data_IF_455439440429
#
_entry.id   IF_455439440429
#
_cell.length_a   1.000
_cell.length_b   1.000
_cell.length_c   1.000
_cell.angle_alpha   90.00
_cell.angle_beta   90.00
_cell.angle_gamma   90.00
#
_symmetry.space_group_name_H-M   'P 1'
#
loop_
_entity.id
_entity.type
_entity.pdbx_description
1 polymer ?
#
# COMPACT_ATOMS: atom_id res chain seq x y z
N UNK A 1 8.07 -10.04 20.86
CA UNK A 1 9.78 -9.63 21.36
C UNK A 1 10.57 -10.45 20.29
N UNK A 2 11.52 -10.21 19.93
CA UNK A 2 12.49 -9.98 18.67
C UNK A 2 12.72 -11.79 18.47
N UNK A 3 12.82 -12.40 19.47
CA UNK A 3 13.15 -13.64 19.59
C UNK A 3 11.84 -14.62 19.37
N UNK A 4 10.52 -13.83 19.47
CA UNK A 4 8.91 -14.80 19.17
C UNK A 4 8.87 -14.04 17.36
N UNK A 5 9.60 -13.38 17.04
CA UNK A 5 8.95 -12.61 15.83
C UNK A 5 10.21 -13.61 14.77
N UNK A 6 11.70 -14.24 15.37
CA UNK A 6 12.37 -14.85 14.41
C UNK A 6 12.01 -16.08 14.76
N UNK A 7 11.55 -16.55 15.36
CA UNK A 7 10.89 -17.93 15.62
C UNK A 7 9.72 -18.01 14.56
N UNK A 8 8.71 -17.16 14.56
CA UNK A 8 7.81 -16.92 13.23
C UNK A 8 8.33 -16.97 12.22
N UNK A 9 9.36 -16.12 11.82
CA UNK A 9 9.90 -16.30 10.51
C UNK A 9 10.52 -17.46 9.94
N UNK A 10 10.94 -18.20 10.89
CA UNK A 10 11.65 -19.70 10.47
C UNK A 10 10.27 -20.77 10.56
N UNK A 11 9.59 -20.64 11.07
CA UNK A 11 8.63 -21.20 11.22
C UNK A 11 7.68 -21.15 10.02
N UNK A 12 7.59 -20.14 8.94
CA UNK A 12 6.84 -19.83 8.19
C UNK A 12 7.15 -20.22 6.77
N UNK A 13 6.16 -20.65 6.28
CA UNK A 13 6.12 -21.91 4.94
C UNK A 13 6.74 -20.63 4.24
N UNK A 14 7.82 -20.96 3.69
CA UNK A 14 8.98 -20.60 2.47
C UNK A 14 8.65 -20.98 1.01
N UNK A 15 8.53 -20.23 -0.01
CA UNK A 15 8.57 -20.49 -1.34
C UNK A 15 10.09 -20.39 -1.77
N UNK A 16 11.16 -20.90 -2.53
CA UNK A 16 12.66 -20.49 -2.87
C UNK A 16 12.10 -20.58 -4.48
N UNK A 17 13.08 -19.65 -5.26
CA UNK A 17 13.53 -19.81 -6.49
C UNK A 17 11.72 -19.62 -7.36
N UNK A 18 11.37 -18.72 -6.76
CA UNK A 18 9.85 -18.61 -7.56
C UNK A 18 9.57 -17.70 -8.96
N UNK A 19 8.65 -18.32 -9.68
CA UNK A 19 8.43 -17.54 -10.71
C UNK A 19 7.12 -17.14 -10.76
N UNK A 20 6.36 -15.76 -10.96
CA UNK A 20 5.49 -14.98 -11.84
C UNK A 20 4.74 -14.80 -12.70
N UNK A 21 3.81 -14.79 -13.41
CA UNK A 21 3.58 -14.39 -14.77
C UNK A 21 2.01 -13.68 -14.27
N UNK A 22 1.79 -13.14 -14.42
CA UNK A 22 0.51 -12.12 -14.41
C UNK A 22 -0.19 -12.17 -15.97
N UNK A 23 -1.42 -12.70 -16.39
CA UNK A 23 -2.03 -12.61 -17.55
C UNK A 23 -3.75 -11.87 -17.29
N UNK A 24 -3.99 -10.92 -17.97
CA UNK A 24 -5.29 -10.17 -18.26
C UNK A 24 -5.97 -10.56 -19.08
N UNK A 25 -7.24 -10.06 -18.92
CA UNK A 25 -8.00 -9.95 -20.18
C UNK A 25 -7.38 -8.98 -21.83
N UNK A 26 -7.38 -9.11 -22.55
CA UNK A 26 -7.00 -8.16 -23.64
C UNK A 26 -7.10 -7.01 -22.96
N UNK A 27 -8.09 -6.43 -23.16
CA UNK A 27 -8.34 -5.13 -22.84
C UNK A 27 -7.45 -4.29 -21.78
N UNK A 28 -6.80 -5.04 -20.67
CA UNK A 28 -6.22 -5.31 -19.36
C UNK A 28 -4.91 -5.18 -19.67
N UNK A 29 -4.06 -4.13 -19.10
CA UNK A 29 -2.69 -4.27 -19.62
C UNK A 29 -2.05 -4.01 -18.20
N UNK A 30 -1.07 -4.66 -18.04
CA UNK A 30 -0.49 -4.21 -16.78
C UNK A 30 0.21 -3.70 -17.03
N UNK A 31 0.40 -2.55 -15.62
CA UNK A 31 1.07 -1.15 -16.03
C UNK A 31 1.76 -1.38 -15.18
N UNK A 32 1.97 -1.25 -14.08
CA UNK A 32 3.03 -2.13 -12.93
C UNK A 32 2.74 -2.69 -11.64
N UNK A 33 3.86 -3.19 -11.18
CA UNK A 33 4.25 -4.15 -10.26
C UNK A 33 4.77 -3.63 -9.35
N UNK A 34 4.43 -3.58 -7.94
CA UNK A 34 5.60 -3.16 -6.92
C UNK A 34 5.52 -4.20 -5.50
N UNK A 35 6.16 -4.48 -5.95
CA UNK A 35 7.10 -5.68 -5.12
C UNK A 35 8.61 -5.90 -4.76
N UNK A 36 8.88 -6.53 -3.94
CA UNK A 36 10.58 -6.56 -3.88
C UNK A 36 10.73 -8.02 -4.79
N UNK A 37 10.84 -7.67 -6.40
CA UNK A 37 11.55 -8.87 -7.44
C UNK A 37 12.27 -8.32 -8.10
N UNK A 38 12.84 -9.30 -8.82
CA UNK A 38 13.75 -9.02 -10.04
C UNK A 38 13.23 -9.65 -11.50
N UNK A 39 12.78 -8.71 -12.65
CA UNK A 39 12.47 -8.66 -13.74
C UNK A 39 13.17 -9.80 -14.47
N UNK A 40 12.90 -10.60 -15.37
CA UNK A 40 13.41 -11.62 -16.17
C UNK A 40 13.79 -11.04 -17.34
N UNK A 41 15.09 -11.18 -17.45
CA UNK A 41 16.09 -10.34 -18.22
C UNK A 41 15.31 -10.47 -19.70
N UNK A 42 15.22 -11.79 -19.88
CA UNK A 42 14.49 -12.44 -21.53
C UNK A 42 12.74 -12.17 -21.72
N UNK A 43 12.30 -12.11 -20.69
CA UNK A 43 10.48 -12.20 -20.24
C UNK A 43 9.96 -10.70 -19.66
N UNK A 44 10.05 -9.91 -20.22
CA UNK A 44 9.28 -8.76 -19.54
C UNK A 44 7.96 -9.33 -18.66
N UNK A 45 7.10 -10.07 -18.85
CA UNK A 45 5.96 -10.80 -17.96
C UNK A 45 6.34 -11.39 -17.33
N UNK A 46 7.44 -11.95 -16.91
CA UNK A 46 7.93 -12.72 -16.40
C UNK A 46 8.72 -12.01 -14.99
N UNK A 47 8.54 -12.33 -13.93
CA UNK A 47 9.14 -11.69 -12.58
C UNK A 47 9.48 -12.58 -11.80
N UNK A 48 10.75 -12.67 -11.27
CA UNK A 48 11.38 -13.49 -10.42
C UNK A 48 10.83 -12.94 -8.61
N UNK A 49 11.05 -13.99 -7.92
CA UNK A 49 10.85 -13.90 -6.35
C UNK A 49 11.61 -14.99 -5.67
N UNK A 50 13.21 -14.25 -5.47
CA UNK A 50 13.94 -14.97 -5.04
C UNK A 50 13.69 -16.36 -3.79
N UNK A 51 12.79 -15.44 -2.71
CA UNK A 51 12.41 -15.89 -1.41
C UNK A 51 10.80 -15.44 -1.36
N UNK A 52 9.92 -16.26 -0.92
CA UNK A 52 8.57 -15.51 -0.81
C UNK A 52 8.01 -16.51 0.31
N UNK A 53 7.59 -15.57 1.69
CA UNK A 53 6.87 -15.51 2.62
C UNK A 53 5.41 -15.72 2.51
N UNK A 54 4.71 -16.34 3.41
CA UNK A 54 3.41 -15.94 3.44
C UNK A 54 2.63 -14.80 3.85
N UNK A 55 3.84 -14.44 4.31
CA UNK A 55 3.44 -12.40 4.58
C UNK A 55 3.29 -11.78 3.10
N UNK A 56 4.34 -12.33 2.05
CA UNK A 56 4.76 -11.50 0.90
C UNK A 56 3.51 -10.86 0.20
N UNK A 57 3.07 -9.42 0.21
CA UNK A 57 2.22 -8.57 -0.57
C UNK A 57 2.65 -7.94 -1.85
N UNK A 58 1.91 -8.90 -3.28
CA UNK A 58 2.31 -7.69 -4.18
C UNK A 58 1.23 -6.92 -4.49
N UNK A 59 1.46 -5.49 -5.05
CA UNK A 59 0.33 -4.80 -5.40
C UNK A 59 0.69 -4.37 -7.08
N UNK A 60 -0.34 -4.57 -7.96
CA UNK A 60 -0.50 -4.32 -8.75
C UNK A 60 -1.27 -3.27 -9.98
N UNK A 61 -0.94 -2.59 -10.43
CA UNK A 61 -1.41 -1.50 -11.43
C UNK A 61 -1.79 -2.26 -12.84
N UNK A 62 -2.95 -1.52 -12.85
CA UNK A 62 -3.62 -2.41 -14.53
C UNK A 62 -4.22 -0.77 -15.58
N UNK A 63 -3.73 -0.87 -16.69
CA UNK A 63 -4.46 -0.22 -17.48
C UNK A 63 -5.33 -0.37 -18.55
N UNK A 64 -6.00 0.13 -18.86
CA UNK A 64 -7.15 -0.51 -20.13
C UNK A 64 -6.93 0.31 -21.12
N UNK A 65 -6.90 -0.61 -22.67
CA UNK A 65 -6.88 -0.17 -23.85
C UNK A 65 -7.73 0.64 -24.25
N UNK A 66 -9.10 -0.29 -23.94
CA UNK A 66 -10.46 0.30 -24.64
C UNK A 66 -11.65 -0.05 -23.67
N UNK A 67 -12.33 0.91 -23.15
CA UNK A 67 -13.72 0.67 -22.63
C UNK A 67 -14.96 0.26 -23.33
N UNK A 68 -14.58 0.08 -24.95
CA UNK A 68 -15.74 -0.60 -25.94
C UNK A 68 -15.70 -1.85 -25.25
N UNK A 69 -14.34 -2.59 -25.29
CA UNK A 69 -13.83 -4.04 -25.41
C UNK A 69 -13.95 -4.42 -24.08
N UNK A 70 -14.12 -3.67 -22.69
CA UNK A 70 -14.42 -4.27 -21.41
C UNK A 70 -16.09 -4.42 -21.35
N UNK A 71 -16.98 -3.26 -22.01
CA UNK A 71 -18.51 -3.73 -21.77
C UNK A 71 -19.03 -4.47 -22.83
N UNK A 72 -18.43 -5.24 -23.33
CA UNK A 72 -18.85 -6.08 -24.37
C UNK A 72 -18.60 -7.28 -23.55
N UNK A 73 -17.40 -7.36 -22.66
CA UNK A 73 -17.44 -8.76 -22.14
C UNK A 73 -18.21 -8.78 -20.66
N UNK A 74 -18.89 -9.36 -20.56
CA UNK A 74 -20.22 -9.40 -19.24
C UNK A 74 -18.62 -10.04 -18.11
N UNK A 75 -17.97 -10.61 -18.44
CA UNK A 75 -16.66 -10.79 -17.20
C UNK A 75 -15.55 -10.53 -17.93
N UNK A 76 -14.20 -9.80 -17.10
CA UNK A 76 -13.25 -10.11 -17.38
C UNK A 76 -12.21 -10.78 -16.55
N UNK A 77 -11.06 -11.10 -17.12
CA UNK A 77 -10.11 -11.86 -15.77
C UNK A 77 -9.20 -11.31 -15.75
N UNK A 78 -7.89 -11.72 -14.66
CA UNK A 78 -6.56 -11.90 -13.74
C UNK A 78 -6.19 -12.85 -13.86
N UNK A 79 -5.23 -13.59 -14.26
CA UNK A 79 -4.71 -14.53 -13.91
C UNK A 79 -3.26 -14.28 -13.58
N UNK A 80 -2.91 -15.28 -12.02
CA UNK A 80 -1.79 -15.48 -11.39
C UNK A 80 -1.21 -16.92 -11.79
N UNK A 81 0.12 -17.19 -12.54
CA UNK A 81 0.65 -18.23 -11.82
C UNK A 81 2.18 -17.85 -11.42
N UNK A 82 1.90 -18.71 -10.65
CA UNK A 82 3.11 -18.57 -9.54
C UNK A 82 3.80 -20.46 -9.74
N UNK A 83 4.90 -20.60 -9.83
CA UNK A 83 5.68 -21.30 -9.88
C UNK A 83 6.71 -21.67 -8.33
N UNK A 84 6.71 -21.86 -7.82
CA UNK A 84 7.84 -22.05 -6.78
C UNK A 84 8.71 -23.56 -6.27
N UNK A 85 9.31 -23.21 -5.73
CA UNK A 85 10.22 -24.80 -4.71
C UNK A 85 9.77 -24.67 -3.30
N UNK A 86 9.55 -25.48 -2.42
CA UNK A 86 9.18 -25.62 -0.90
C UNK A 86 9.54 -26.71 -0.70
N UNK A 87 10.22 -26.19 0.86
CA UNK A 87 10.21 -27.38 1.14
C UNK A 87 9.19 -28.13 2.72
N UNK A 88 8.76 -29.19 2.13
CA UNK A 88 7.46 -29.55 2.81
C UNK A 88 8.26 -30.39 4.23
N UNK A 89 7.46 -30.78 5.33
CA UNK A 89 7.89 -31.75 6.19
C UNK A 89 7.31 -32.84 5.45
N UNK A 90 7.84 -34.14 5.30
CA UNK A 90 7.09 -35.13 4.99
C UNK A 90 6.59 -35.71 6.51
N UNK A 91 5.46 -36.11 6.11
CA UNK A 91 4.29 -37.18 7.54
C UNK A 91 5.19 -37.65 8.93
N UNK A 92 6.10 -38.09 8.06
CA UNK A 92 7.22 -38.90 8.92
C UNK A 92 8.04 -38.80 9.49
N UNK A 93 8.29 -39.31 10.89
CA UNK A 93 9.17 -38.51 11.71
C UNK A 93 10.98 -38.27 11.08
N UNK A 94 11.71 -37.52 11.36
CA UNK A 94 13.27 -37.51 11.26
C UNK A 94 13.89 -37.75 10.22
N UNK A 95 14.05 -36.41 9.10
CA UNK A 95 15.08 -36.17 8.50
C UNK A 95 15.03 -36.30 6.99
N UNK A 96 14.03 -35.51 6.30
CA UNK A 96 14.47 -34.59 5.27
C UNK A 96 13.24 -33.90 4.58
N UNK A 97 13.01 -32.82 4.33
CA UNK A 97 12.01 -32.22 4.03
C UNK A 97 12.00 -32.42 2.75
N UNK A 98 10.62 -33.06 2.04
CA UNK A 98 10.62 -33.28 0.53
C UNK A 98 10.76 -31.55 0.21
N UNK A 99 11.62 -31.52 -1.20
CA UNK A 99 11.78 -30.18 -1.97
C UNK A 99 10.72 -30.85 -2.94
N UNK A 100 9.96 -29.93 -3.19
CA UNK A 100 8.34 -29.80 -4.26
C UNK A 100 8.43 -28.57 -4.56
N UNK A 101 8.58 -28.70 -5.80
CA UNK A 101 8.02 -27.76 -6.74
C UNK A 101 6.70 -27.56 -6.80
N UNK A 102 5.87 -26.67 -6.86
CA UNK A 102 4.60 -26.56 -7.30
C UNK A 102 4.09 -25.24 -7.84
N UNK A 103 2.96 -25.48 -8.84
CA UNK A 103 2.69 -24.32 -9.32
C UNK A 103 1.00 -23.90 -9.23
N UNK A 104 1.23 -22.80 -8.92
CA UNK A 104 -0.36 -22.28 -8.09
C UNK A 104 -0.67 -21.29 -9.42
N UNK A 105 -2.09 -21.67 -9.50
CA UNK A 105 -2.78 -20.50 -10.60
C UNK A 105 -4.03 -19.97 -9.92
N UNK A 106 -4.44 -18.57 -9.53
CA UNK A 106 -5.29 -17.93 -9.24
C UNK A 106 -6.07 -17.76 -10.64
N UNK A 107 -7.20 -17.25 -10.61
CA UNK A 107 -7.83 -16.40 -11.74
C UNK A 107 -8.85 -15.74 -10.91
N UNK A 108 -9.02 -14.80 -10.71
CA UNK A 108 -10.02 -13.46 -10.39
C UNK A 108 -10.74 -13.10 -11.79
N UNK A 109 -12.66 -13.13 -11.57
CA UNK A 109 -12.86 -12.54 -12.57
C UNK A 109 -13.51 -11.32 -12.00
N UNK A 110 -13.52 -10.45 -12.59
CA UNK A 110 -14.16 -8.92 -12.16
C UNK A 110 -15.65 -8.59 -13.73
N UNK A 111 -16.29 -8.20 -13.07
CA UNK A 111 -17.43 -7.40 -13.83
C UNK A 111 -17.27 -6.26 -14.52
N UNK A 112 -17.26 -5.82 -15.77
CA UNK A 112 -16.99 -4.34 -15.77
C UNK A 112 -18.65 -3.76 -15.83
N UNK A 113 -18.38 -2.46 -15.32
CA UNK A 113 -19.28 -1.15 -15.53
C UNK A 113 -18.90 -0.15 -16.12
N UNK A 114 -20.30 0.58 -16.53
CA UNK A 114 -19.38 2.28 -17.11
C UNK A 114 -20.73 2.60 -16.48
N UNK A 115 -21.06 2.42 -14.98
CA UNK A 115 -21.90 3.64 -14.00
C UNK A 115 -20.56 3.24 -13.22
N UNK A 116 -20.05 4.72 -12.88
CA UNK A 116 -18.84 4.87 -12.05
C UNK A 116 -19.25 5.00 -10.51
N UNK A 117 -20.81 5.08 -10.57
CA UNK A 117 -21.23 4.97 -9.15
C UNK A 117 -21.01 3.78 -8.52
N UNK A 118 -21.51 2.53 -9.65
CA UNK A 118 -21.20 1.28 -9.09
C UNK A 118 -19.78 0.94 -8.97
N UNK A 119 -18.64 1.46 -9.57
CA UNK A 119 -17.34 1.37 -9.32
C UNK A 119 -17.00 1.26 -8.35
N UNK A 120 -17.45 2.74 -8.11
CA UNK A 120 -17.21 3.01 -6.56
C UNK A 120 -17.87 2.53 -5.07
N UNK A 121 -18.85 1.70 -5.28
CA UNK A 121 -19.41 1.19 -4.48
C UNK A 121 -19.07 -0.30 -3.98
N UNK A 122 -18.21 -0.32 -5.23
CA UNK A 122 -17.28 -1.86 -4.78
C UNK A 122 -16.22 -1.73 -4.32
N UNK A 123 -15.83 -0.61 -4.54
CA UNK A 123 -14.12 -0.41 -4.47
C UNK A 123 -13.66 -1.09 -2.80
N UNK A 124 -13.09 -1.96 -2.78
CA UNK A 124 -12.07 -1.81 -1.51
C UNK A 124 -11.15 -0.96 -1.13
N UNK A 125 -11.61 -0.60 0.41
CA UNK A 125 -10.23 0.41 0.86
C UNK A 125 -9.03 0.34 1.48
N UNK A 126 -9.02 -1.15 2.10
CA UNK A 126 -7.81 -1.67 1.97
C UNK A 126 -6.84 -2.14 0.79
N UNK A 127 -7.21 -2.39 -0.32
CA UNK A 127 -6.74 -2.46 -1.31
C UNK A 127 -6.11 -1.43 -2.20
N UNK A 128 -7.74 -0.09 -2.12
CA UNK A 128 -6.90 0.59 -2.68
C UNK A 128 -5.60 1.99 -1.87
N UNK A 129 -5.89 1.45 -0.64
CA UNK A 129 -4.95 2.53 0.13
C UNK A 129 -3.66 1.49 0.19
N UNK A 130 -3.57 0.62 0.15
CA UNK A 130 -2.28 -0.58 -0.18
C UNK A 130 -1.59 -0.45 -1.13
N UNK A 131 -2.34 0.28 -2.10
CA UNK A 131 -1.86 0.44 -3.68
C UNK A 131 -1.42 1.44 -3.79
N UNK A 132 -2.38 2.59 -3.28
CA UNK A 132 -1.54 4.40 -3.18
C UNK A 132 -0.15 4.32 -2.24
N UNK A 133 -0.34 3.33 -0.65
CA UNK A 133 0.98 3.19 -0.29
C UNK A 133 2.50 2.34 -1.08
N UNK A 134 2.01 1.63 -1.81
CA UNK A 134 2.89 0.79 -2.52
C UNK A 134 3.30 2.20 -3.66
N UNK A 135 2.88 2.32 -4.02
CA UNK A 135 2.86 3.67 -5.52
C UNK A 135 3.43 4.97 -4.91
N UNK A 136 3.28 5.18 -3.77
CA UNK A 136 4.00 6.29 -3.08
C UNK A 136 5.06 5.67 -1.85
N UNK A 137 5.68 4.76 -1.95
CA UNK A 137 6.62 4.14 -1.64
C UNK A 137 7.62 4.18 -2.88
N UNK A 138 7.04 3.58 -4.28
CA UNK A 138 7.99 3.42 -5.33
C UNK A 138 8.28 5.15 -5.87
N UNK A 139 7.56 5.72 -5.67
CA UNK A 139 7.52 7.38 -6.25
C UNK A 139 8.87 7.87 -5.01
N UNK A 140 9.10 7.90 -3.97
CA UNK A 140 9.89 8.29 -2.86
C UNK A 140 11.31 7.47 -3.12
N UNK A 141 11.03 6.38 -3.84
CA UNK A 141 12.33 5.31 -3.99
C UNK A 141 13.14 5.31 -5.26
N UNK A 142 12.18 5.54 -6.48
CA UNK A 142 12.53 5.36 -7.89
C UNK A 142 12.57 6.47 -8.70
N UNK A 143 11.56 7.28 -8.29
CA UNK A 143 10.84 8.57 -9.09
C UNK A 143 11.25 9.77 -8.40
N UNK A 144 10.79 10.13 -7.53
CA UNK A 144 11.41 11.69 -7.38
C UNK A 144 12.26 11.51 -6.17
N UNK A 145 13.00 12.45 -6.41
CA UNK A 145 14.61 12.70 -5.75
C UNK A 145 14.29 13.28 -4.30
N UNK A 146 13.17 13.89 -3.67
CA UNK A 146 12.94 14.10 -2.29
C UNK A 146 11.54 13.72 -2.24
N UNK A 147 11.33 13.55 -0.21
CA UNK A 147 9.86 13.13 0.14
C UNK A 147 9.32 14.10 0.39
N UNK A 148 9.53 15.48 -0.11
CA UNK A 148 9.01 16.57 -0.44
C UNK A 148 8.18 16.63 -0.94
N UNK A 149 8.73 16.43 -2.59
CA UNK A 149 8.05 15.72 -3.90
C UNK A 149 6.61 14.56 -3.57
N UNK A 150 6.94 13.46 -2.86
CA UNK A 150 6.34 12.77 -3.12
C UNK A 150 5.16 12.81 -1.67
N UNK A 151 5.28 13.96 -0.45
CA UNK A 151 3.97 14.30 -0.36
C UNK A 151 3.29 15.32 -0.80
N UNK A 152 3.37 16.51 -1.51
CA UNK A 152 2.78 16.87 -2.14
C UNK A 152 1.94 16.15 -3.20
N UNK A 153 2.51 15.50 -4.15
CA UNK A 153 1.99 14.44 -4.70
C UNK A 153 1.08 13.61 -4.16
N UNK A 154 1.27 12.92 -2.98
CA UNK A 154 0.29 12.66 -1.90
C UNK A 154 -0.92 13.47 -1.86
N UNK A 155 -0.76 14.81 -1.58
CA UNK A 155 -1.68 15.60 -1.12
C UNK A 155 -2.72 16.21 -2.47
N UNK A 156 -1.60 16.34 -3.68
CA UNK A 156 -2.31 16.47 -4.92
C UNK A 156 -3.48 14.79 -5.18
N UNK A 157 -3.12 13.96 -5.02
CA UNK A 157 -3.86 12.62 -5.55
C UNK A 157 -4.84 12.38 -4.21
N UNK A 158 -4.54 12.78 -3.21
CA UNK A 158 -5.46 13.08 -1.88
C UNK A 158 -7.35 14.32 -2.89
N UNK A 159 -6.71 15.76 -2.85
CA UNK A 159 -7.64 16.68 -3.86
C UNK A 159 -7.75 16.23 -5.12
N UNK A 160 -7.32 15.40 -6.06
CA UNK A 160 -7.69 14.31 -7.13
C UNK A 160 -8.88 13.51 -7.34
N UNK A 161 -8.29 12.60 -5.97
CA UNK A 161 -9.43 11.66 -5.56
C UNK A 161 -11.15 12.24 -5.03
N UNK A 162 -11.00 13.15 -3.87
CA UNK A 162 -11.96 13.85 -3.37
C UNK A 162 -12.96 14.86 -4.83
N UNK A 163 -12.42 15.60 -5.51
CA UNK A 163 -12.74 16.04 -6.55
C UNK A 163 -13.28 15.55 -7.64
N UNK A 164 -12.61 14.54 -7.95
CA UNK A 164 -13.18 13.13 -8.78
C UNK A 164 -14.69 12.71 -7.95
N UNK A 165 -14.26 12.31 -6.60
CA UNK A 165 -15.77 11.25 -6.11
C UNK A 165 -16.93 12.48 -5.82
N UNK A 166 -16.79 13.58 -5.68
CA UNK A 166 -17.52 14.79 -6.00
C UNK A 166 -18.34 15.11 -7.14
N UNK A 167 -17.54 14.98 -8.34
CA UNK A 167 -18.52 15.54 -9.53
C UNK A 167 -18.84 13.75 -9.45
N UNK A 168 -18.70 12.96 -9.26
CA UNK A 168 -19.42 11.02 -9.63
C UNK A 168 -20.71 11.03 -9.00
N UNK A 169 -20.64 11.89 -7.51
CA UNK A 169 -21.81 11.63 -6.55
C UNK A 169 -22.72 12.81 -6.95
N UNK A 170 -21.95 14.30 -7.45
CA UNK A 170 -22.82 15.00 -7.90
C UNK A 170 -23.12 15.80 -9.42
N UNK A 171 -23.60 15.01 -9.96
CA UNK A 171 -23.39 15.59 -11.39
C UNK A 171 -24.43 16.61 -11.87
N UNK A 172 -25.41 17.10 -11.02
CA UNK A 172 -26.51 17.74 -11.26
C UNK A 172 -26.06 19.53 -11.15
N UNK A 173 -24.89 19.56 -10.43
CA UNK A 173 -24.89 20.67 -9.89
C UNK A 173 -23.54 21.74 -10.38
N UNK A 174 -23.72 21.11 -11.25
CA UNK A 174 -21.72 21.56 -12.28
C UNK A 174 -22.00 23.34 -12.31
N UNK A 175 -22.68 23.97 -12.12
CA UNK A 175 -22.98 25.18 -12.11
C UNK A 175 -22.99 26.15 -10.97
N UNK A 176 -23.71 26.25 -9.63
CA UNK A 176 -23.50 26.38 -8.57
C UNK A 176 -22.26 25.26 -6.92
N UNK A 177 -22.18 24.14 -7.83
CA UNK A 177 -21.52 23.31 -7.10
C UNK A 177 -19.96 23.66 -7.19
N UNK A 178 -19.38 24.35 -8.43
CA UNK A 178 -18.44 24.60 -8.59
C UNK A 178 -17.82 25.79 -7.85
N UNK A 179 -18.55 26.86 -7.75
CA UNK A 179 -17.98 27.45 -6.44
C UNK A 179 -17.82 27.51 -5.22
N UNK A 180 -18.41 26.23 -5.00
CA UNK A 180 -18.65 25.91 -3.59
C UNK A 180 -17.27 24.96 -3.35
N UNK A 181 -17.34 23.31 -4.83
CA UNK A 181 -16.46 22.95 -4.55
C UNK A 181 -14.88 23.70 -4.79
N UNK A 182 -14.89 24.82 -5.83
CA UNK A 182 -13.75 25.88 -5.57
C UNK A 182 -13.33 26.16 -4.04
N UNK A 183 -14.34 26.71 -3.53
CA UNK A 183 -14.19 27.46 -2.08
C UNK A 183 -13.69 26.57 -1.16
N UNK A 184 -14.36 25.00 -1.29
CA UNK A 184 -13.74 23.61 -0.74
C UNK A 184 -12.19 23.60 -0.91
N UNK A 185 -11.80 22.94 -1.84
CA UNK A 185 -10.44 22.87 -2.73
C UNK A 185 -9.51 23.92 -1.83
N UNK A 186 -9.89 25.24 -2.00
CA UNK A 186 -9.35 26.41 -1.66
C UNK A 186 -8.85 26.09 0.19
N UNK A 187 -9.93 25.91 0.48
CA UNK A 187 -9.78 25.65 2.45
C UNK A 187 -9.25 24.50 2.67
N UNK A 188 -9.24 23.98 2.13
CA UNK A 188 -8.50 21.98 2.20
C UNK A 188 -6.93 22.47 1.70
N UNK A 189 -6.47 23.20 0.99
CA UNK A 189 -5.33 23.18 0.45
C UNK A 189 -4.48 24.21 1.65
N UNK A 190 -5.25 25.57 2.10
CA UNK A 190 -4.55 25.94 3.08
C UNK A 190 -4.69 25.11 3.76
N UNK A 191 -5.65 24.61 4.67
CA UNK A 191 -5.63 23.78 5.79
C UNK A 191 -4.15 22.80 5.72
N UNK A 192 -4.20 21.96 4.51
CA UNK A 192 -2.77 21.16 4.20
C UNK A 192 -1.32 21.83 4.21
N UNK A 193 -1.65 23.10 3.94
CA UNK A 193 -0.42 24.14 3.82
C UNK A 193 -0.19 24.86 5.33
N UNK A 194 -1.26 24.88 6.00
CA UNK A 194 -0.94 25.44 7.47
C UNK A 194 -0.54 24.43 8.77
N UNK A 195 -1.27 23.19 7.99
CA UNK A 195 -1.43 21.60 8.69
C UNK A 195 0.85 21.62 8.75
N UNK A 196 1.21 21.69 7.50
CA UNK A 196 2.39 21.78 7.51
C UNK A 196 3.65 22.82 7.64
N UNK A 197 2.81 23.30 8.19
CA UNK A 197 3.24 24.75 9.06
C UNK A 197 3.32 24.76 10.67
N UNK A 198 2.39 24.48 11.26
CA UNK A 198 2.06 24.22 12.68
C UNK A 198 1.90 23.06 13.13
N UNK A 199 3.40 22.42 13.73
CA UNK A 199 3.84 21.25 14.50
C UNK A 199 3.75 21.57 15.50
N UNK A 200 2.57 21.55 16.42
CA UNK A 200 2.05 21.33 17.91
C UNK A 200 1.37 20.40 18.27
N UNK A 201 1.65 18.93 18.54
CA UNK A 201 0.49 18.16 18.95
C UNK A 201 0.00 18.58 19.98
N UNK A 202 -0.99 18.89 19.88
CA UNK A 202 -1.91 19.22 21.06
C UNK A 202 -3.62 20.17 20.16
N UNK A 203 -4.39 19.04 20.23
CA UNK A 203 -6.27 19.63 20.73
C UNK A 203 -6.38 20.13 19.72
N UNK A 204 -5.93 20.21 18.23
CA UNK A 204 -6.20 20.96 16.84
C UNK A 204 -6.63 19.94 15.89
N UNK A 205 -6.85 18.17 16.39
CA UNK A 205 -7.40 17.47 15.60
C UNK A 205 -8.93 17.32 15.38
N UNK A 206 -9.62 18.08 16.88
CA UNK A 206 -11.05 17.82 16.53
C UNK A 206 -11.60 18.53 15.62
N UNK A 207 -10.91 20.11 15.50
CA UNK A 207 -11.24 20.68 13.92
C UNK A 207 -11.17 20.16 12.69
N UNK A 208 -9.93 19.44 12.66
CA UNK A 208 -9.54 18.53 11.62
C UNK A 208 -10.15 17.75 10.72
N UNK A 209 -10.87 17.03 12.18
CA UNK A 209 -11.57 15.52 11.99
C UNK A 209 -12.83 16.11 11.77
N UNK A 210 -13.32 17.30 11.74
CA UNK A 210 -14.46 17.88 11.47
C UNK A 210 -14.83 18.45 10.26
N UNK A 211 -13.70 18.63 9.87
CA UNK A 211 -13.63 19.14 8.22
C UNK A 211 -13.17 17.88 7.48
N UNK A 212 -12.79 16.77 7.64
CA UNK A 212 -13.21 15.47 7.18
C UNK A 212 -13.98 14.85 7.47
N UNK A 213 -14.88 14.99 7.58
CA UNK A 213 -15.90 14.38 7.48
C UNK A 213 -16.88 15.22 6.68
N UNK A 214 -16.15 14.30 4.91
CA UNK A 214 -16.86 15.10 3.98
C UNK A 214 -18.10 14.43 3.78
N UNK A 215 -19.46 15.24 3.47
CA UNK A 215 -20.89 15.25 3.51
C UNK A 215 -20.83 14.27 2.27
N UNK A 216 -20.18 14.16 0.60
CA UNK A 216 -20.00 13.33 0.04
C UNK A 216 -19.58 11.76 0.03
N UNK A 217 -18.23 11.64 0.98
CA UNK A 217 -18.44 10.23 1.73
C UNK A 217 -19.75 9.45 2.02
N UNK A 218 -20.66 10.46 2.52
CA UNK A 218 -21.52 9.86 2.87
C UNK A 218 -22.57 8.92 2.44
N UNK A 219 -22.31 9.16 1.03
CA UNK A 219 -22.88 8.11 -0.27
C UNK A 219 -21.61 6.64 -0.09
N UNK A 220 -20.86 6.79 0.38
CA UNK A 220 -19.60 5.87 0.06
C UNK A 220 -19.27 5.38 1.64
N UNK A 221 -19.69 4.80 2.70
CA UNK A 221 -19.59 4.49 4.17
C UNK A 221 -17.94 3.93 3.91
N UNK A 222 -18.08 2.98 2.80
CA UNK A 222 -16.68 1.80 3.04
C UNK A 222 -14.95 2.38 2.37
N UNK A 223 -15.58 3.97 2.04
CA UNK A 223 -14.75 4.71 1.69
C UNK A 223 -14.07 6.02 2.60
N UNK A 224 -15.26 6.28 3.05
CA UNK A 224 -15.12 7.38 4.18
C UNK A 224 -14.01 7.63 5.39
N UNK A 225 -13.13 6.20 5.26
CA UNK A 225 -11.60 7.02 5.84
C UNK A 225 -10.77 7.13 5.41
N UNK A 226 -10.70 6.83 4.19
CA UNK A 226 -9.97 7.14 3.08
C UNK A 226 -9.38 8.20 2.61
N UNK A 227 -9.67 9.62 2.94
CA UNK A 227 -8.89 10.89 3.58
C UNK A 227 -8.15 11.19 4.71
N UNK A 228 -8.52 10.13 5.75
CA UNK A 228 -7.93 10.57 6.76
C UNK A 228 -6.64 9.48 7.10
N UNK A 229 -6.90 8.51 6.22
CA UNK A 229 -5.52 6.96 6.15
C UNK A 229 -4.64 8.10 4.91
N UNK A 230 -5.01 8.82 4.15
CA UNK A 230 -3.78 9.68 3.28
C UNK A 230 -3.31 10.61 4.49
N UNK A 231 -3.93 11.21 4.63
CA UNK A 231 -3.08 12.19 6.03
C UNK A 231 -2.53 11.27 6.73
N UNK A 232 -2.65 10.64 7.65
CA UNK A 232 -2.21 9.66 8.40
C UNK A 232 -1.22 9.19 7.41
N UNK A 233 -1.07 8.67 6.37
CA UNK A 233 -0.02 8.47 5.41
C UNK A 233 1.24 9.48 5.43
N UNK A 234 0.27 10.48 4.94
CA UNK A 234 1.80 11.92 4.93
C UNK A 234 2.26 12.10 6.02
N UNK A 235 1.49 11.93 7.67
CA UNK A 235 2.21 12.21 8.65
C UNK A 235 3.11 11.03 9.10
N UNK A 236 2.70 9.95 8.59
CA UNK A 236 3.32 8.86 8.74
C UNK A 236 5.37 8.90 8.65
N UNK A 237 5.92 8.31 9.75
CA UNK A 237 7.18 8.46 9.35
C UNK A 237 7.97 8.00 8.13
N UNK A 238 6.97 7.23 7.47
CA UNK A 238 7.51 6.96 5.83
C UNK A 238 7.92 8.17 4.91
N UNK A 239 6.81 9.52 4.99
CA UNK A 239 6.93 10.28 4.27
C UNK A 239 7.03 12.00 4.94
N UNK A 240 7.16 11.97 6.84
CA UNK A 240 7.07 13.03 7.62
C UNK A 240 8.24 13.46 6.92
N UNK A 241 8.15 15.13 6.97
CA UNK A 241 9.65 16.18 7.11
C UNK A 241 9.71 15.97 8.29
N UNK A 242 10.02 15.76 8.92
CA UNK A 242 10.65 15.27 10.74
C UNK A 242 12.07 14.34 10.28
N UNK A 243 13.00 15.02 10.81
CA UNK A 243 14.49 14.24 10.65
C UNK A 243 13.62 12.70 11.48
N UNK A 244 13.76 11.16 10.59
CA UNK A 244 13.19 10.28 10.88
C UNK A 244 15.25 9.90 10.05
N UNK A 245 15.70 9.07 11.04
CA UNK A 245 16.70 8.13 11.55
C UNK A 245 16.89 7.15 9.47
N UNK A 246 17.52 7.61 8.74
CA UNK A 246 17.59 6.98 7.30
C UNK A 246 16.88 5.25 7.97
N UNK A 247 17.98 4.63 8.72
CA UNK A 247 17.52 3.22 8.76
C UNK A 247 16.29 3.03 9.16
N UNK A 248 15.30 3.75 10.24
CA UNK A 248 14.05 3.81 10.70
C UNK A 248 13.08 3.35 9.12
N UNK A 249 13.62 4.92 8.40
CA UNK A 249 12.83 4.93 7.16
C UNK A 249 12.74 4.14 6.37
N UNK A 250 13.65 2.79 5.71
CA UNK A 250 14.46 2.38 5.11
C UNK A 250 13.79 1.01 5.87
N UNK A 251 13.44 0.99 6.83
CA UNK A 251 12.69 -0.50 7.87
C UNK A 251 11.35 -0.18 7.35
N UNK A 252 10.88 1.11 7.99
CA UNK A 252 9.33 0.94 7.19
C UNK A 252 8.89 1.20 5.76
N UNK A 253 9.52 1.84 5.15
CA UNK A 253 9.64 1.05 3.45
C UNK A 253 9.56 -0.13 3.67
N UNK A 254 10.12 -1.13 3.47
CA UNK A 254 10.44 -2.84 3.65
C UNK A 254 9.42 -3.33 4.00
N UNK A 255 8.94 -2.45 5.53
CA UNK A 255 7.73 -3.39 6.01
C UNK A 255 5.95 -3.32 5.61
N UNK A 256 5.77 -1.82 5.03
CA UNK A 256 4.72 -1.22 4.29
C UNK A 256 4.70 -1.90 3.00
N UNK A 257 5.81 -2.20 2.18
CA UNK A 257 5.57 -2.59 0.95
C UNK A 257 5.60 -4.66 0.70
N UNK A 258 5.34 -5.22 2.38
CA UNK A 258 5.43 -6.56 2.20
C UNK A 258 4.38 -6.75 3.19
N UNK A 259 3.48 -5.81 4.00
CA UNK A 259 2.36 -6.18 5.11
C UNK A 259 1.12 -6.24 4.09
N UNK A 260 0.24 -7.24 4.55
CA UNK A 260 -1.21 -7.56 3.90
C UNK A 260 -1.81 -5.96 3.88
N UNK A 261 -2.80 -6.03 3.04
CA UNK A 261 -3.66 -4.85 3.25
C UNK A 261 -4.84 -4.58 3.92
N UNK A 262 -4.98 -5.55 4.89
CA UNK A 262 -5.70 -5.36 6.24
C UNK A 262 -4.57 -4.83 7.36
N UNK A 263 -3.19 -5.08 6.89
CA UNK A 263 -2.15 -4.81 8.00
C UNK A 263 -1.78 -3.12 7.71
N UNK A 264 -1.40 -3.01 6.61
CA UNK A 264 -1.55 -1.36 6.02
C UNK A 264 -2.14 -0.14 6.74
N UNK A 265 -3.37 -1.17 6.74
CA UNK A 265 -4.76 0.28 7.16
C UNK A 265 -4.65 0.06 8.98
N UNK A 266 -4.53 -1.10 9.36
CA UNK A 266 -4.21 -1.02 10.77
C UNK A 266 -3.24 -0.64 11.51
N UNK A 267 -2.06 -0.40 10.94
CA UNK A 267 -0.77 0.13 10.99
C UNK A 267 -0.77 1.72 11.19
N UNK A 268 -1.42 2.42 10.38
CA UNK A 268 -2.12 3.36 10.44
C UNK A 268 -3.19 4.33 11.47
N UNK A 269 -3.83 3.41 11.31
CA UNK A 269 -5.36 3.36 12.62
C UNK A 269 -5.12 3.41 13.54
N UNK A 270 -4.25 2.46 14.27
CA UNK A 270 -3.86 2.24 15.35
C UNK A 270 -3.19 3.54 16.16
N UNK A 271 -2.35 4.46 15.21
CA UNK A 271 -1.39 5.28 15.68
C UNK A 271 -0.32 5.00 16.99
N UNK A 272 0.10 3.45 17.02
CA UNK A 272 0.56 2.68 17.62
C UNK A 272 2.00 1.68 16.75
N UNK A 273 1.98 2.34 16.04
CA UNK A 273 3.92 2.34 15.45
C UNK A 273 4.37 3.10 16.04
N UNK A 274 4.05 3.89 17.78
CA UNK A 274 5.51 4.15 17.71
C UNK A 274 6.47 2.63 17.56
N UNK A 275 7.22 3.64 17.18
CA UNK A 275 8.25 2.63 16.92
C UNK A 275 8.63 1.94 18.63
N UNK A 276 8.47 0.78 19.00
CA UNK A 276 9.09 0.47 20.35
C UNK A 276 10.74 0.62 19.77
N UNK A 277 11.34 1.80 20.64
CA UNK A 277 12.45 2.15 20.21
C UNK A 277 13.50 0.94 20.60
N UNK A 278 13.75 -0.10 19.07
CA UNK A 278 14.55 -1.46 19.00
C UNK A 278 15.51 -0.80 20.08
N UNK A 279 15.97 -1.38 20.97
CA UNK A 279 16.81 -0.44 22.24
C UNK A 279 17.93 -1.19 21.98
N UNK A 280 18.61 -0.76 20.68
CA UNK A 280 19.88 -1.24 20.21
C UNK A 280 21.02 -0.15 21.09
N UNK A 281 20.60 0.82 21.99
CA UNK A 281 20.80 1.25 22.76
C UNK A 281 21.39 0.69 23.75
N UNK A 282 20.11 0.40 24.51
CA UNK A 282 21.02 -0.54 25.37
C UNK A 282 21.60 -2.30 25.18
N UNK A 283 21.16 -2.61 24.52
CA UNK A 283 22.10 -4.43 24.07
C UNK A 283 23.42 -3.76 23.43
N UNK A 284 24.27 -2.83 22.58
CA UNK A 284 25.09 -2.05 23.00
C UNK A 284 26.33 -2.04 24.05
N UNK A 285 25.60 -1.47 25.17
CA UNK A 285 26.29 -1.55 26.57
C UNK A 285 26.83 -2.81 27.19
N UNK A 286 25.36 -3.60 27.00
CA UNK A 286 25.73 -5.29 27.77
C UNK A 286 26.77 -5.62 26.86
N UNK A 287 26.90 -5.77 25.76
CA UNK A 287 28.21 -6.42 24.94
C UNK A 287 29.48 -5.53 25.37
N UNK A 288 28.96 -4.34 25.48
CA UNK A 288 30.90 -3.42 25.39
C UNK A 288 31.84 -3.67 27.37
N UNK A 289 30.52 -4.23 28.01
CA UNK A 289 31.25 -4.62 29.28
C UNK A 289 32.12 -5.93 29.44
N UNK A 290 32.09 -6.81 27.98
CA UNK A 290 32.63 -8.14 28.93
C UNK A 290 33.94 -8.70 27.32
N UNK A 291 34.41 -7.25 27.01
CA UNK A 291 35.55 -7.71 26.56
C UNK A 291 36.72 -6.74 27.22
N UNK A 292 37.18 -7.31 28.34
CA UNK A 292 37.88 -6.83 29.23
C UNK A 292 39.06 -7.64 30.08
N UNK A 293 40.22 -8.04 29.43
CA UNK A 293 41.39 -9.15 30.15
C UNK A 293 41.05 -10.31 29.19
N UNK A 294 42.10 -10.96 28.76
CA UNK A 294 42.70 -11.39 28.70
C UNK A 294 43.77 -10.68 27.50
#
# INVERSE_FOLDING_TARGET
TIVEDLTAQFRDIQGHHGLMRLRASPEITIAHAYAPFERHVKYKSIVKLPVVESSTTIAVSFGFSSTSGLSQRNKSYIQLAFEYTSAENSGDSARISDVVTRLRVVTVHAKASTDPGVILKSADLNILFTHLTHQSIDEALTRTSTLTETRDLLQDWLLSMISGFHRILNPANDEEGEEEEGSFLEKLEIFLDEDNKTRSYSTQDDKATALINFTDFSALPQLQPLPRLVLALIRCPLFCGVEVPQDVRICLHYLYTRLAASEVVRGLMTNNLKPKPITLANEAKAYGETIGSV
#
